data_IF_467166274828
#
_entry.id   IF_467166274828
#
_cell.length_a   1.000
_cell.length_b   1.000
_cell.length_c   1.000
_cell.angle_alpha   90.00
_cell.angle_beta   90.00
_cell.angle_gamma   90.00
#
_symmetry.space_group_name_H-M   'P 1'
#
loop_
_entity.id
_entity.type
_entity.pdbx_description
1 polymer ?
#
# COMPACT_ATOMS: atom_id res chain seq x y z
N UNK A 1 32.44 27.75 15.44
CA UNK A 1 31.93 27.17 15.70
C UNK A 1 30.60 27.20 14.70
N UNK A 2 30.62 26.51 13.80
CA UNK A 2 29.38 26.22 13.06
C UNK A 2 27.85 25.48 14.14
N UNK A 3 27.25 25.84 14.15
CA UNK A 3 26.03 25.17 14.84
C UNK A 3 24.65 24.70 13.67
N UNK A 4 24.49 23.14 13.87
CA UNK A 4 23.65 22.73 12.95
C UNK A 4 22.02 23.21 13.13
N UNK A 5 21.11 23.22 12.49
CA UNK A 5 20.04 22.92 13.05
C UNK A 5 19.29 22.54 11.58
N UNK A 6 18.67 21.46 12.66
CA UNK A 6 17.65 20.28 11.57
C UNK A 6 16.18 20.91 11.54
N UNK A 7 15.97 21.43 9.76
CA UNK A 7 14.57 22.36 9.97
C UNK A 7 13.16 20.63 9.81
N UNK A 8 13.52 19.76 10.12
CA UNK A 8 12.38 18.80 10.40
C UNK A 8 12.16 18.39 11.50
N UNK A 9 13.29 18.24 12.11
CA UNK A 9 13.09 17.90 13.86
C UNK A 9 13.28 19.50 14.61
N UNK A 10 13.04 20.70 14.23
CA UNK A 10 13.40 22.04 14.76
C UNK A 10 13.97 22.31 15.92
N UNK A 11 15.55 21.77 15.61
CA UNK A 11 16.45 21.47 16.83
C UNK A 11 17.88 21.80 16.64
N UNK A 12 18.91 22.68 17.55
CA UNK A 12 19.74 22.94 17.06
C UNK A 12 20.68 21.88 17.94
N UNK A 13 21.83 21.41 17.03
CA UNK A 13 23.22 20.78 17.64
C UNK A 13 24.39 21.20 17.87
N UNK A 14 24.77 21.03 18.84
CA UNK A 14 25.85 21.71 20.01
C UNK A 14 27.03 21.76 18.82
N UNK A 15 27.51 20.75 18.00
CA UNK A 15 28.46 20.64 17.77
C UNK A 15 28.04 19.92 16.22
N UNK A 16 28.62 20.82 14.89
CA UNK A 16 28.64 20.19 13.49
C UNK A 16 29.61 19.18 13.16
N UNK A 17 30.07 18.64 13.78
CA UNK A 17 30.85 17.75 12.95
C UNK A 17 30.25 16.20 12.55
N UNK A 18 31.21 15.92 11.52
CA UNK A 18 30.52 14.58 10.38
C UNK A 18 30.00 13.45 10.97
N UNK A 19 30.67 13.17 12.36
CA UNK A 19 30.28 12.17 13.31
C UNK A 19 29.14 12.41 13.69
N UNK A 20 28.76 13.40 14.32
CA UNK A 20 27.20 13.79 15.30
C UNK A 20 26.28 14.24 14.07
N UNK A 21 26.22 14.68 13.01
CA UNK A 21 25.58 14.83 11.91
C UNK A 21 25.29 13.35 11.67
N UNK A 22 26.09 12.85 11.53
CA UNK A 22 25.41 11.62 10.80
C UNK A 22 24.67 10.44 11.58
N UNK A 23 25.07 10.30 13.24
CA UNK A 23 24.10 9.76 13.71
C UNK A 23 22.87 10.40 14.30
N UNK A 24 22.90 12.27 14.14
CA UNK A 24 21.27 12.50 13.94
C UNK A 24 20.31 12.48 13.21
N UNK A 25 21.09 12.20 11.92
CA UNK A 25 20.58 11.84 10.76
C UNK A 25 19.76 10.32 10.27
N UNK A 26 20.47 9.46 11.01
CA UNK A 26 20.18 8.05 10.78
C UNK A 26 19.44 7.83 12.30
N UNK A 27 18.89 9.05 12.82
CA UNK A 27 18.57 8.70 14.65
C UNK A 27 16.94 8.28 13.88
N UNK A 28 16.02 7.49 14.58
CA UNK A 28 14.97 6.91 14.48
C UNK A 28 14.16 8.24 14.64
N UNK A 29 14.21 9.20 15.69
CA UNK A 29 13.20 9.76 15.59
C UNK A 29 13.19 10.98 14.21
N UNK A 30 14.51 11.52 13.58
CA UNK A 30 14.83 11.93 12.61
C UNK A 30 13.98 11.32 11.69
N UNK A 31 14.15 10.13 11.49
CA UNK A 31 14.00 9.75 10.06
C UNK A 31 12.28 9.21 10.24
N UNK A 32 11.68 9.09 11.55
CA UNK A 32 10.11 8.84 11.76
C UNK A 32 9.35 10.56 10.77
N UNK A 33 9.69 11.59 11.88
CA UNK A 33 9.91 13.12 11.43
C UNK A 33 9.70 13.05 9.97
N UNK A 34 11.16 13.23 9.08
CA UNK A 34 11.78 13.52 7.60
C UNK A 34 10.38 12.21 6.84
N UNK A 35 9.80 11.26 7.31
CA UNK A 35 8.94 10.31 7.08
C UNK A 35 7.33 11.05 7.14
N UNK A 36 7.42 11.68 7.68
CA UNK A 36 5.93 11.87 8.03
C UNK A 36 5.70 13.29 7.31
N UNK A 37 6.99 14.03 7.27
CA UNK A 37 6.91 15.20 6.50
C UNK A 37 6.65 14.99 5.19
N UNK A 38 7.59 14.15 4.46
CA UNK A 38 7.11 13.92 2.84
C UNK A 38 5.72 12.88 2.68
N UNK A 39 5.36 12.20 3.53
CA UNK A 39 4.10 12.15 3.57
C UNK A 39 3.31 12.39 3.17
N UNK A 40 2.94 13.38 4.42
CA UNK A 40 2.13 14.76 4.04
C UNK A 40 2.30 15.80 3.35
N UNK A 41 3.43 15.55 2.57
CA UNK A 41 3.66 17.02 1.63
C UNK A 41 3.13 16.21 0.28
N UNK A 42 3.22 14.71 0.10
CA UNK A 42 2.80 14.16 -0.83
C UNK A 42 1.37 14.32 -1.17
N UNK A 43 0.37 14.05 -0.03
CA UNK A 43 -0.68 13.72 0.32
C UNK A 43 -1.73 15.60 -0.21
N UNK A 44 -1.08 16.33 0.52
CA UNK A 44 -1.26 17.84 0.61
C UNK A 44 -1.34 17.79 -1.13
N UNK A 45 -0.65 17.63 -2.06
CA UNK A 45 -0.25 17.70 -3.52
C UNK A 45 -1.15 17.05 -4.20
N UNK A 46 -1.13 15.96 -4.06
CA UNK A 46 -2.86 14.99 -4.43
C UNK A 46 -3.47 15.42 -4.22
N UNK A 47 -3.67 15.57 -2.69
CA UNK A 47 -5.05 16.31 -2.54
C UNK A 47 -5.66 17.68 -2.89
N UNK A 48 -4.60 18.30 -3.16
CA UNK A 48 -4.64 19.87 -3.46
C UNK A 48 -6.06 19.83 -4.87
N UNK A 49 -7.06 20.79 -5.00
CA UNK A 49 -8.23 20.45 -5.43
C UNK A 49 -8.25 22.12 -6.12
N UNK A 50 -6.70 22.75 -6.79
CA UNK A 50 -6.99 23.99 -7.88
C UNK A 50 -8.14 23.69 -9.16
N UNK A 51 -8.88 24.77 -9.12
CA UNK A 51 -9.81 24.72 -10.47
C UNK A 51 -9.14 25.68 -11.35
N UNK A 52 -9.00 25.66 -12.56
CA UNK A 52 -9.02 26.35 -13.68
C UNK A 52 -9.86 27.78 -13.70
N UNK A 53 -9.17 29.01 -13.84
CA UNK A 53 -9.91 30.05 -14.04
C UNK A 53 -10.70 30.32 -15.29
N UNK A 54 -12.14 30.55 -14.86
CA UNK A 54 -13.00 29.91 -16.33
C UNK A 54 -13.49 31.44 -16.53
N UNK A 55 -13.21 32.00 -18.09
CA UNK A 55 -13.27 33.20 -18.28
C UNK A 55 -14.53 32.87 -19.55
N UNK A 56 -15.82 33.35 -18.88
CA UNK A 56 -17.42 32.74 -19.31
C UNK A 56 -17.35 33.99 -20.68
N UNK A 57 -17.29 33.86 -21.61
CA UNK A 57 -18.16 34.63 -23.02
C UNK A 57 -19.05 34.40 -23.17
N UNK A 58 -19.97 36.02 -23.42
CA UNK A 58 -21.10 35.93 -24.30
C UNK A 58 -21.40 34.72 -25.05
N UNK A 59 -22.63 33.60 -24.73
CA UNK A 59 -23.01 32.54 -25.39
C UNK A 59 -23.71 33.65 -26.89
N UNK A 60 -23.23 33.17 -27.84
CA UNK A 60 -24.36 33.73 -29.25
C UNK A 60 -26.02 33.08 -29.05
N UNK A 61 -26.57 33.75 -30.01
CA UNK A 61 -28.47 33.58 -30.31
C UNK A 61 -28.46 32.71 -30.31
N UNK A 62 -28.12 31.69 -31.13
CA UNK A 62 -28.13 30.30 -32.34
C UNK A 62 -27.76 29.66 -31.36
N UNK A 63 -26.56 29.67 -30.49
CA UNK A 63 -26.72 28.13 -29.55
C UNK A 63 -27.76 28.54 -28.47
N UNK A 64 -28.08 29.60 -27.86
CA UNK A 64 -29.16 29.30 -27.14
C UNK A 64 -30.35 28.82 -27.02
N UNK A 65 -30.52 29.15 -28.61
CA UNK A 65 -31.84 28.59 -29.49
C UNK A 65 -31.99 27.44 -29.05
N UNK A 66 -30.72 26.41 -29.64
CA UNK A 66 -30.32 24.92 -29.75
C UNK A 66 -30.13 24.29 -28.37
N UNK A 67 -29.78 25.54 -27.54
CA UNK A 67 -29.61 24.56 -26.09
C UNK A 67 -31.16 24.22 -25.20
N UNK A 68 -31.41 25.22 -25.66
CA UNK A 68 -33.25 25.63 -25.02
C UNK A 68 -34.38 24.49 -25.91
N UNK A 69 -33.66 24.41 -26.64
CA UNK A 69 -34.47 23.35 -27.61
C UNK A 69 -34.20 21.65 -27.15
N UNK A 70 -33.29 21.44 -26.42
CA UNK A 70 -32.90 20.39 -25.21
C UNK A 70 -33.44 20.36 -24.29
N UNK A 71 -34.15 18.84 -23.50
CA UNK A 71 -34.49 18.70 -21.72
C UNK A 71 -33.40 19.08 -21.12
N UNK A 72 -34.00 19.57 -20.10
CA UNK A 72 -33.23 20.03 -18.80
C UNK A 72 -33.27 18.57 -18.56
N UNK A 73 -31.66 18.90 -17.77
CA UNK A 73 -31.06 17.13 -17.56
C UNK A 73 -30.88 17.99 -16.08
N UNK A 74 -31.34 16.29 -14.89
CA UNK A 74 -31.86 16.23 -13.51
C UNK A 74 -30.20 15.98 -12.98
N UNK A 75 -30.40 17.00 -12.05
CA UNK A 75 -28.36 16.95 -11.27
C UNK A 75 -28.57 15.83 -10.20
N UNK A 76 -28.13 14.82 -9.76
CA UNK A 76 -28.10 14.22 -8.69
C UNK A 76 -27.77 14.59 -7.73
N UNK A 77 -27.74 14.93 -6.61
CA UNK A 77 -26.74 15.67 -5.24
C UNK A 77 -27.30 14.86 -4.26
N UNK A 78 -26.00 14.33 -3.35
CA UNK A 78 -25.79 13.08 -2.13
C UNK A 78 -25.99 14.09 -1.41
N UNK A 79 -26.20 13.90 -0.01
CA UNK A 79 -26.32 14.35 0.91
C UNK A 79 -24.59 14.57 1.91
N UNK A 80 -24.09 15.31 2.90
CA UNK A 80 -22.74 15.16 3.18
C UNK A 80 -22.41 14.30 4.08
N UNK A 81 -23.50 13.46 4.42
CA UNK A 81 -22.90 12.07 5.31
C UNK A 81 -22.64 10.66 4.03
N UNK A 82 -23.47 10.64 2.70
CA UNK A 82 -23.10 9.74 1.83
C UNK A 82 -21.72 10.96 1.17
N UNK A 83 -21.55 11.74 0.93
CA UNK A 83 -20.51 12.43 0.38
C UNK A 83 -18.93 11.91 1.15
N UNK A 84 -19.39 12.16 2.40
CA UNK A 84 -18.20 11.97 3.33
C UNK A 84 -17.96 10.52 3.24
N UNK A 85 -18.89 9.53 3.13
CA UNK A 85 -18.58 7.74 3.31
C UNK A 85 -17.77 8.07 1.83
N UNK A 86 -18.30 7.92 0.57
CA UNK A 86 -18.20 8.20 -0.49
C UNK A 86 -16.17 8.53 -0.87
N UNK A 87 -15.94 9.63 -0.16
CA UNK A 87 -15.15 10.16 -0.78
C UNK A 87 -14.57 9.30 0.52
N UNK A 88 -13.99 8.21 1.89
CA UNK A 88 -13.69 7.44 2.25
C UNK A 88 -12.99 6.69 1.45
N UNK A 89 -14.74 6.02 1.23
CA UNK A 89 -14.11 4.34 0.33
C UNK A 89 -13.41 4.85 -0.97
N UNK A 90 -13.89 6.03 -1.78
CA UNK A 90 -12.62 6.44 -2.86
C UNK A 90 -11.00 6.19 -2.67
N UNK A 91 -11.07 7.14 -1.44
CA UNK A 91 -9.61 7.88 -0.97
C UNK A 91 -9.19 6.10 -0.44
N UNK A 92 -9.83 5.05 0.03
CA UNK A 92 -9.14 4.03 0.48
C UNK A 92 -8.98 2.97 -0.81
N UNK A 93 -9.72 3.01 -2.00
CA UNK A 93 -9.45 2.24 -2.86
C UNK A 93 -8.28 2.40 -3.89
N UNK A 94 -8.12 4.07 -3.73
CA UNK A 94 -7.10 4.53 -4.58
C UNK A 94 -5.50 3.55 -3.91
N UNK A 95 -6.05 3.94 -2.72
CA UNK A 95 -4.54 3.38 -1.74
C UNK A 95 -4.07 2.24 -2.22
N UNK A 96 -5.52 1.16 -1.95
CA UNK A 96 -5.32 -0.59 -2.34
C UNK A 96 -3.88 -0.50 -4.03
N UNK A 97 -5.05 0.40 -4.54
CA UNK A 97 -4.89 -0.19 -5.72
C UNK A 97 -3.46 0.20 -6.05
N UNK A 98 -2.81 1.33 -5.35
CA UNK A 98 -1.41 1.72 -5.49
C UNK A 98 -0.75 1.00 -4.78
N UNK A 99 -0.90 0.15 -3.55
CA UNK A 99 -0.42 -0.56 -3.22
C UNK A 99 -0.21 -2.03 -3.66
N UNK A 100 -1.03 -2.37 -4.49
CA UNK A 100 -1.38 -3.97 -4.72
C UNK A 100 -0.12 -3.92 -6.20
N UNK A 101 0.41 -5.18 -6.18
CA UNK A 101 1.26 -5.33 -7.19
C UNK A 101 0.98 -6.93 -7.56
N UNK A 102 1.65 -7.25 -9.00
CA UNK A 102 0.88 -8.61 -9.51
C UNK A 102 2.01 -9.44 -9.17
N UNK A 103 2.23 -10.55 -8.16
CA UNK A 103 3.58 -11.18 -8.01
C UNK A 103 3.00 -12.96 -8.39
N UNK A 104 2.00 -12.92 -9.38
CA UNK A 104 1.71 -14.20 -9.74
C UNK A 104 2.97 -15.68 -10.49
N UNK A 105 3.98 -14.59 -10.90
CA UNK A 105 4.78 -15.53 -11.80
C UNK A 105 5.79 -15.91 -10.02
N UNK A 106 6.20 -15.14 -8.91
CA UNK A 106 6.93 -15.83 -7.89
C UNK A 106 6.05 -16.95 -7.62
N UNK A 107 4.64 -16.94 -7.14
CA UNK A 107 3.97 -18.29 -6.75
C UNK A 107 3.87 -19.19 -7.75
N UNK A 108 3.92 -19.05 -9.22
CA UNK A 108 4.16 -20.02 -10.16
C UNK A 108 5.31 -20.63 -10.79
N UNK A 109 6.70 -20.11 -10.10
CA UNK A 109 7.90 -20.19 -10.15
C UNK A 109 8.42 -21.37 -9.22
N UNK A 110 7.54 -21.13 -7.98
CA UNK A 110 8.19 -21.90 -6.52
C UNK A 110 8.17 -23.18 -6.96
N UNK A 111 9.35 -23.70 -6.55
CA UNK A 111 9.96 -25.08 -6.82
C UNK A 111 10.76 -25.23 -7.90
N UNK A 112 10.51 -24.30 -9.09
CA UNK A 112 11.23 -24.34 -10.52
C UNK A 112 12.72 -24.31 -9.99
N UNK A 113 13.79 -25.30 -10.51
CA UNK A 113 15.22 -25.09 -10.68
C UNK A 113 15.68 -23.89 -11.09
N UNK A 114 16.60 -23.42 -9.95
CA UNK A 114 17.14 -21.77 -10.34
C UNK A 114 16.45 -21.02 -9.40
N UNK A 115 14.94 -21.23 -8.89
CA UNK A 115 14.28 -20.46 -8.25
C UNK A 115 14.72 -19.21 -7.43
N UNK A 116 15.53 -20.25 -6.12
CA UNK A 116 16.79 -19.37 -5.46
C UNK A 116 17.67 -18.84 -6.08
N UNK A 117 18.11 -18.36 -7.38
CA UNK A 117 19.01 -17.21 -7.84
C UNK A 117 18.15 -16.07 -8.44
N UNK A 118 16.92 -16.32 -8.58
CA UNK A 118 16.17 -15.45 -9.39
C UNK A 118 15.20 -14.23 -8.77
N UNK A 119 14.83 -15.12 -8.09
CA UNK A 119 13.30 -14.73 -7.66
C UNK A 119 13.37 -13.87 -5.61
N UNK A 120 15.23 -14.95 -5.36
CA UNK A 120 15.44 -13.82 -3.94
C UNK A 120 16.40 -13.19 -4.26
N UNK A 121 15.67 -11.98 -3.36
CA UNK A 121 16.21 -10.81 -3.82
C UNK A 121 17.75 -10.61 -2.96
N UNK A 122 18.03 -11.52 -1.72
CA UNK A 122 19.48 -11.62 -1.55
C UNK A 122 20.23 -12.54 -1.68
N UNK A 123 19.90 -13.40 -3.20
CA UNK A 123 20.67 -13.97 -3.78
C UNK A 123 20.94 -13.75 -5.25
N UNK A 124 20.56 -12.63 -5.54
CA UNK A 124 20.51 -11.94 -7.26
C UNK A 124 22.18 -10.88 -7.25
N UNK A 125 22.51 -11.22 -8.18
CA UNK A 125 23.99 -10.68 -7.94
C UNK A 125 23.99 -9.20 -8.54
N UNK A 126 22.74 -8.64 -8.91
CA UNK A 126 22.44 -7.06 -8.96
C UNK A 126 22.30 -6.28 -7.98
N UNK A 127 21.57 -6.94 -7.34
CA UNK A 127 20.96 -6.11 -5.79
C UNK A 127 21.32 -7.18 -4.42
N UNK A 128 21.87 -8.16 -4.64
CA UNK A 128 21.74 -8.92 -3.65
C UNK A 128 22.74 -8.21 -2.26
N UNK A 129 24.06 -7.58 -2.81
CA UNK A 129 25.05 -7.25 -2.06
C UNK A 129 24.25 -6.08 -1.17
N UNK A 130 23.51 -5.41 -2.36
CA UNK A 130 22.66 -4.21 -1.10
C UNK A 130 21.70 -4.13 -0.45
N UNK A 131 20.76 -5.53 -0.72
CA UNK A 131 20.15 -5.99 0.63
C UNK A 131 20.62 -6.78 1.37
N UNK A 132 21.44 -7.28 1.46
CA UNK A 132 22.57 -7.36 2.12
C UNK A 132 23.03 -6.67 3.61
N UNK A 133 23.75 -5.34 2.45
CA UNK A 133 24.05 -4.03 3.10
C UNK A 133 23.11 -2.84 4.15
N UNK A 134 21.55 -2.99 3.03
CA UNK A 134 20.90 -2.28 3.94
C UNK A 134 20.14 -3.14 4.75
N UNK A 135 20.52 -4.08 5.43
CA UNK A 135 19.56 -4.75 6.67
C UNK A 135 20.36 -4.09 7.80
N UNK A 136 19.26 -3.17 8.40
CA UNK A 136 19.63 -2.26 9.85
C UNK A 136 20.24 -2.64 11.15
N UNK A 137 21.13 -2.05 11.81
CA UNK A 137 22.02 -2.69 12.83
C UNK A 137 20.80 -2.87 13.65
N UNK A 138 20.68 -4.57 14.59
CA UNK A 138 19.87 -4.94 15.46
C UNK A 138 20.35 -4.61 16.64
N UNK A 139 20.89 -3.39 16.98
CA UNK A 139 21.09 -3.10 18.77
C UNK A 139 20.28 -3.30 19.75
N UNK A 140 19.14 -3.36 19.08
CA UNK A 140 17.78 -3.84 20.44
C UNK A 140 17.03 -4.90 20.09
N UNK A 141 17.82 -6.47 21.27
CA UNK A 141 17.43 -7.34 21.04
C UNK A 141 15.80 -7.38 21.37
N UNK A 142 15.12 -7.12 21.69
CA UNK A 142 13.66 -6.96 22.53
C UNK A 142 12.38 -7.14 20.80
N UNK A 143 13.06 -6.85 19.61
CA UNK A 143 12.38 -6.69 18.55
C UNK A 143 12.77 -8.04 17.57
N UNK A 144 13.60 -8.94 18.40
CA UNK A 144 13.72 -10.46 17.23
C UNK A 144 13.07 -11.00 18.42
N UNK A 145 12.93 -11.01 19.76
CA UNK A 145 11.85 -11.95 20.38
C UNK A 145 10.32 -11.88 20.64
N UNK A 146 10.12 -10.83 19.88
CA UNK A 146 8.66 -10.50 19.86
C UNK A 146 7.72 -11.23 18.68
N UNK A 147 8.71 -11.54 17.51
CA UNK A 147 8.39 -12.62 16.50
C UNK A 147 9.18 -13.74 16.81
N UNK A 148 8.02 -14.90 17.53
CA UNK A 148 8.77 -16.36 17.26
C UNK A 148 8.21 -17.05 15.66
N UNK A 149 7.96 -16.06 14.64
CA UNK A 149 8.13 -17.21 13.58
C UNK A 149 9.28 -17.36 12.95
N UNK A 150 9.72 -18.80 12.29
CA UNK A 150 11.28 -18.67 12.33
C UNK A 150 11.21 -18.16 10.58
N UNK A 151 12.59 -17.38 10.38
CA UNK A 151 12.82 -17.02 9.37
C UNK A 151 13.55 -18.29 8.79
N UNK A 152 12.54 -18.88 7.27
CA UNK A 152 13.03 -19.52 6.57
C UNK A 152 13.99 -19.36 5.08
N UNK A 153 14.90 -18.71 5.80
CA UNK A 153 16.16 -18.09 4.47
C UNK A 153 16.00 -19.30 3.32
N UNK A 154 15.87 -18.97 2.06
CA UNK A 154 16.31 -20.17 1.07
C UNK A 154 17.89 -20.04 0.73
N UNK A 155 18.37 -20.80 0.60
CA UNK A 155 20.10 -21.07 0.21
C UNK A 155 19.99 -21.10 -1.52
N UNK A 156 20.74 -20.09 -1.89
CA UNK A 156 21.46 -19.85 -3.07
C UNK A 156 21.87 -21.50 -4.04
N UNK A 157 22.27 -21.96 -3.04
CA UNK A 157 23.12 -23.69 -3.65
C UNK A 157 21.88 -24.79 -3.79
N UNK A 158 20.70 -24.45 -3.45
CA UNK A 158 19.53 -25.36 -3.96
C UNK A 158 19.74 -26.13 -5.02
N UNK A 159 19.56 -26.97 -4.63
CA UNK A 159 19.37 -28.26 -6.44
C UNK A 159 18.25 -28.65 -6.28
N UNK A 160 17.94 -29.33 -7.54
CA UNK A 160 16.40 -29.59 -7.65
C UNK A 160 15.95 -30.93 -7.56
N UNK A 161 17.12 -31.88 -6.88
CA UNK A 161 17.41 -33.05 -6.11
C UNK A 161 16.07 -32.71 -4.72
N UNK A 162 16.11 -31.74 -4.02
CA UNK A 162 15.36 -31.89 -2.87
C UNK A 162 13.78 -31.62 -2.81
N UNK A 163 13.42 -31.78 -3.91
CA UNK A 163 12.10 -31.76 -4.16
C UNK A 163 11.54 -32.38 -5.48
N UNK A 164 11.89 -33.77 -6.04
CA UNK A 164 11.94 -34.35 -6.82
C UNK A 164 10.25 -34.73 -7.84
N UNK A 165 9.64 -34.82 -6.47
CA UNK A 165 7.94 -34.85 -7.00
C UNK A 165 7.56 -33.43 -6.42
N UNK A 166 6.88 -32.65 -6.94
CA UNK A 166 6.66 -31.11 -6.76
C UNK A 166 4.70 -31.55 -6.01
N UNK A 167 4.28 -32.61 -7.23
CA UNK A 167 3.09 -32.60 -6.65
C UNK A 167 2.42 -33.31 -5.50
N UNK A 168 3.48 -34.32 -4.93
CA UNK A 168 3.15 -34.77 -3.41
C UNK A 168 3.50 -33.98 -2.47
N UNK A 169 4.21 -32.69 -2.52
CA UNK A 169 4.88 -31.99 -1.50
C UNK A 169 4.40 -30.90 -1.66
N UNK A 170 3.65 -30.37 -2.67
CA UNK A 170 3.25 -29.09 -2.69
C UNK A 170 1.46 -28.90 -3.37
N UNK A 171 0.45 -29.44 -3.24
CA UNK A 171 -0.75 -29.56 -3.80
C UNK A 171 -1.64 -27.92 -3.77
N UNK A 172 -1.07 -26.95 -3.78
CA UNK A 172 -1.23 -25.75 -3.55
C UNK A 172 -2.23 -25.30 -4.82
N UNK A 173 -3.21 -25.35 -5.26
CA UNK A 173 -3.89 -24.72 -6.00
C UNK A 173 -3.47 -23.55 -6.36
N UNK A 174 -3.33 -23.11 -7.71
CA UNK A 174 -3.67 -21.55 -7.73
C UNK A 174 -4.54 -20.71 -7.51
N UNK A 175 -4.50 -19.38 -6.64
CA UNK A 175 -5.75 -18.42 -6.27
C UNK A 175 -6.77 -18.28 -7.63
N UNK A 176 -7.88 -18.28 -7.23
CA UNK A 176 -8.87 -18.02 -8.35
C UNK A 176 -8.60 -16.30 -8.96
N UNK A 177 -9.19 -16.26 -9.96
CA UNK A 177 -9.37 -14.69 -9.97
C UNK A 177 -9.95 -13.65 -9.24
N UNK A 178 -9.62 -12.74 -8.82
CA UNK A 178 -9.98 -11.65 -7.96
C UNK A 178 -11.24 -10.92 -9.13
N UNK A 179 -12.71 -10.51 -8.40
CA UNK A 179 -13.50 -9.65 -8.82
C UNK A 179 -13.66 -8.50 -8.25
N UNK A 180 -14.44 -7.45 -8.67
CA UNK A 180 -14.50 -6.76 -8.15
C UNK A 180 -15.77 -6.41 -7.61
N UNK A 181 -15.76 -6.10 -6.53
CA UNK A 181 -17.01 -6.10 -5.29
C UNK A 181 -18.20 -5.85 -5.90
N UNK A 182 -18.17 -4.54 -6.28
CA UNK A 182 -18.84 -3.71 -7.19
C UNK A 182 -20.05 -4.40 -7.97
N UNK A 183 -19.54 -5.26 -8.93
CA UNK A 183 -20.30 -6.05 -9.84
C UNK A 183 -20.25 -7.53 -9.81
N UNK A 184 -20.12 -7.83 -8.15
CA UNK A 184 -20.16 -9.20 -7.65
C UNK A 184 -21.76 -10.25 -8.61
N UNK A 185 -22.89 -9.60 -8.23
CA UNK A 185 -23.35 -10.21 -8.73
C UNK A 185 -24.10 -10.46 -10.32
N UNK A 186 -22.94 -9.82 -10.94
CA UNK A 186 -23.07 -10.22 -12.37
C UNK A 186 -22.51 -12.16 -12.97
N UNK A 187 -21.49 -12.73 -11.88
CA UNK A 187 -21.39 -13.57 -11.86
C UNK A 187 -22.37 -14.60 -12.31
N UNK A 188 -22.02 -15.51 -13.01
CA UNK A 188 -23.10 -16.84 -12.79
C UNK A 188 -23.32 -17.73 -11.66
N UNK A 189 -24.64 -18.35 -11.64
CA UNK A 189 -25.09 -18.33 -10.29
C UNK A 189 -24.33 -20.02 -9.90
N UNK A 190 -24.49 -20.88 -11.32
CA UNK A 190 -24.34 -21.74 -11.50
C UNK A 190 -22.66 -22.31 -12.01
N UNK A 191 -22.35 -23.11 -11.62
CA UNK A 191 -20.57 -23.69 -12.80
C UNK A 191 -21.33 -24.65 -14.06
N UNK A 192 -20.69 -25.11 -14.96
CA UNK A 192 -20.65 -26.02 -15.87
C UNK A 192 -20.29 -27.42 -15.23
N UNK A 193 -19.63 -27.57 -14.96
CA UNK A 193 -19.40 -28.88 -14.09
C UNK A 193 -19.83 -29.08 -12.75
N UNK A 194 -20.42 -30.23 -12.41
CA UNK A 194 -20.15 -30.37 -10.50
C UNK A 194 -19.15 -30.76 -9.88
N UNK A 195 -19.07 -29.65 -9.11
CA UNK A 195 -17.79 -29.61 -7.96
C UNK A 195 -17.87 -29.40 -6.87
N UNK A 196 -17.70 -30.47 -5.88
CA UNK A 196 -17.97 -30.21 -4.26
C UNK A 196 -17.79 -28.94 -3.47
N UNK A 197 -16.11 -28.31 -3.78
CA UNK A 197 -15.30 -27.49 -3.19
C UNK A 197 -15.39 -26.34 -3.76
N UNK A 198 -15.29 -26.50 -5.26
CA UNK A 198 -14.45 -25.76 -5.96
C UNK A 198 -15.45 -24.25 -6.00
N UNK A 199 -16.40 -24.48 -6.53
CA UNK A 199 -17.47 -23.10 -7.04
C UNK A 199 -17.89 -22.14 -5.30
N UNK A 200 -17.81 -22.85 -4.55
CA UNK A 200 -18.09 -22.00 -3.35
C UNK A 200 -16.75 -21.70 -2.95
N UNK A 201 -16.03 -22.37 -2.98
CA UNK A 201 -14.35 -21.62 -2.81
C UNK A 201 -13.49 -20.79 -3.39
N UNK A 202 -14.16 -20.99 -4.53
CA UNK A 202 -13.66 -19.94 -5.81
C UNK A 202 -14.36 -18.62 -5.66
N UNK A 203 -15.87 -18.88 -5.28
CA UNK A 203 -16.45 -17.56 -5.06
C UNK A 203 -15.97 -16.46 -3.89
N UNK A 204 -15.82 -17.66 -2.67
CA UNK A 204 -15.63 -17.16 -1.38
C UNK A 204 -14.07 -16.10 -1.96
N UNK A 205 -12.82 -17.02 -1.78
CA UNK A 205 -11.72 -16.48 -2.22
C UNK A 205 -11.80 -15.32 -3.51
N UNK A 206 -12.23 -15.26 -4.73
CA UNK A 206 -12.40 -14.12 -5.34
C UNK A 206 -12.53 -12.66 -4.91
N UNK A 207 -13.85 -13.16 -3.77
CA UNK A 207 -14.28 -11.93 -3.10
C UNK A 207 -13.70 -10.95 -2.07
N UNK A 208 -13.05 -11.93 -1.75
CA UNK A 208 -11.25 -11.43 -0.90
C UNK A 208 -10.69 -10.13 -1.29
N UNK A 209 -10.58 -9.54 -0.34
CA UNK A 209 -10.26 -7.99 -0.47
C UNK A 209 -8.62 -8.14 -0.11
N UNK A 210 -7.75 -7.49 -1.12
CA UNK A 210 -6.50 -7.71 -1.33
C UNK A 210 -5.89 -7.45 -0.26
N UNK A 211 -6.28 -6.54 0.91
CA UNK A 211 -5.55 -5.96 2.05
C UNK A 211 -6.75 -6.11 3.43
N UNK A 212 -6.50 -6.84 4.13
CA UNK A 212 -7.64 -7.38 4.93
C UNK A 212 -7.57 -6.40 6.02
N UNK A 213 -6.34 -5.69 6.37
CA UNK A 213 -5.70 -5.58 7.55
C UNK A 213 -6.10 -3.81 7.13
N UNK A 214 -6.84 -3.46 5.90
CA UNK A 214 -6.97 -1.83 6.01
C UNK A 214 -8.08 -1.23 6.63
N UNK A 215 -8.82 -2.09 7.79
CA UNK A 215 -9.99 -1.88 8.88
C UNK A 215 -9.34 -1.74 10.00
N UNK A 216 -7.80 -2.30 10.55
CA UNK A 216 -7.45 -2.12 11.81
C UNK A 216 -7.43 -0.32 12.18
N UNK A 217 -8.66 -0.23 13.06
CA UNK A 217 -8.63 1.10 13.44
C UNK A 217 -7.26 1.34 14.08
N UNK A 218 -6.84 2.45 14.24
CA UNK A 218 -5.48 2.28 14.59
C UNK A 218 -5.37 2.27 16.60
N UNK A 219 -5.21 1.12 16.60
CA UNK A 219 -5.07 1.07 18.06
C UNK A 219 -4.61 2.23 18.99
N UNK A 220 -6.30 2.33 19.67
CA UNK A 220 -6.57 3.79 20.52
C UNK A 220 -5.49 4.51 20.66
N UNK A 221 -4.80 5.60 20.46
CA UNK A 221 -3.82 6.19 21.27
C UNK A 221 -4.61 7.20 22.46
N UNK A 222 -5.05 6.03 23.42
CA UNK A 222 -5.33 6.46 24.98
C UNK A 222 -4.32 7.72 25.20
N UNK A 223 -5.37 9.03 25.50
CA UNK A 223 -5.14 10.07 26.57
C UNK A 223 -4.08 10.89 26.14
N UNK A 224 -4.00 11.70 25.39
CA UNK A 224 -3.50 13.33 25.75
C UNK A 224 -5.01 14.49 26.00
N UNK A 225 -5.64 14.47 27.12
CA UNK A 225 -6.15 15.46 27.79
C UNK A 225 -5.09 16.57 27.48
N UNK A 226 -5.27 17.42 26.48
CA UNK A 226 -5.07 18.88 26.20
C UNK A 226 -5.39 19.31 27.60
N UNK A 227 -4.46 19.96 28.68
CA UNK A 227 -4.43 21.00 28.94
C UNK A 227 -4.82 22.13 28.78
N UNK A 228 -5.87 22.77 28.95
CA UNK A 228 -6.30 24.11 28.26
C UNK A 228 -5.62 25.37 29.31
N UNK A 229 -4.38 25.76 28.61
CA UNK A 229 -3.82 26.71 29.14
C UNK A 229 -5.26 28.26 29.47
N UNK A 230 -5.85 28.39 30.26
CA UNK A 230 -6.11 29.40 30.48
C UNK A 230 -5.59 30.87 30.88
N UNK A 231 -6.11 31.94 30.58
CA UNK A 231 -5.56 33.03 31.04
C UNK A 231 -5.64 33.20 32.54
#
# INVERSE_FOLDING_TARGET
MTRYYCEYCHSYLTHDTLSVRKSHLVGKNHLRITADYYKNKARDISSKRDHKRHHKGKRGRKERENTDANEKLRLTCLSNREKRGNLHGRKMNQKELAQTSINTLQSLYDGSPGYSKVFIDTNRFDIGDLVKASKLPQRANDRSTQHALKQTSRSRDETCENNPFPRLTNPRRLEPPKILSQWSNTIPKTSIFYSTDILQATIKESKKRMHPDGLRKPLGYNGVKRRRYGN
#
